data_IF_677163549884
#
_entry.id   IF_677163549884
#
_cell.length_a   1.000
_cell.length_b   1.000
_cell.length_c   1.000
_cell.angle_alpha   90.00
_cell.angle_beta   90.00
_cell.angle_gamma   90.00
#
_symmetry.space_group_name_H-M   'P 1'
#
loop_
_entity.id
_entity.type
_entity.pdbx_description
1 polymer ?
#
# COMPACT_ATOMS: atom_id res chain seq x y z
N UNK A 1 -19.47 9.39 -15.21
CA UNK A 1 -18.05 9.33 -14.95
C UNK A 1 -17.49 9.77 -13.80
N UNK A 2 -16.52 9.02 -12.94
CA UNK A 2 -15.94 9.59 -11.40
C UNK A 2 -14.79 9.99 -11.89
N UNK A 3 -14.80 11.44 -11.30
CA UNK A 3 -13.45 12.33 -11.99
C UNK A 3 -12.06 11.49 -11.34
N UNK A 4 -12.30 10.63 -10.52
CA UNK A 4 -11.19 9.38 -9.60
C UNK A 4 -10.76 8.68 -10.88
N UNK A 5 -11.42 8.11 -11.51
CA UNK A 5 -11.13 7.20 -12.56
C UNK A 5 -10.74 7.96 -14.33
N UNK A 6 -11.25 9.31 -14.34
CA UNK A 6 -10.32 9.76 -15.09
C UNK A 6 -8.48 10.43 -15.10
N UNK A 7 -8.80 10.66 -13.90
CA UNK A 7 -7.18 11.13 -13.13
C UNK A 7 -6.27 9.41 -13.53
N UNK A 8 -6.93 8.49 -12.97
CA UNK A 8 -5.80 7.27 -13.02
C UNK A 8 -6.04 6.55 -14.84
N UNK A 9 -6.96 6.97 -15.34
CA UNK A 9 -6.69 6.82 -16.84
C UNK A 9 -5.52 7.50 -17.61
N UNK A 10 -5.49 8.77 -17.19
CA UNK A 10 -4.95 9.88 -17.67
C UNK A 10 -3.25 9.25 -17.24
N UNK A 11 -2.94 8.66 -15.90
CA UNK A 11 -1.37 8.54 -15.15
C UNK A 11 -1.86 7.38 -15.85
N UNK A 12 -2.60 6.40 -16.26
CA UNK A 12 -1.79 5.42 -17.09
C UNK A 12 -1.64 5.16 -18.53
N UNK A 13 -2.26 6.23 -19.45
CA UNK A 13 -1.30 6.35 -20.64
C UNK A 13 -0.22 7.35 -20.55
N UNK A 14 -0.21 7.92 -19.45
CA UNK A 14 1.22 8.79 -19.41
C UNK A 14 2.20 7.72 -19.54
N UNK A 15 2.33 6.95 -18.14
CA UNK A 15 3.01 5.33 -17.92
C UNK A 15 3.64 4.79 -19.04
N UNK A 16 2.48 4.65 -19.60
CA UNK A 16 2.79 3.82 -21.43
C UNK A 16 3.19 4.58 -22.17
N UNK A 17 3.05 5.88 -22.59
CA UNK A 17 3.51 6.72 -23.23
C UNK A 17 5.59 6.73 -22.99
N UNK A 18 5.30 6.88 -21.65
CA UNK A 18 7.02 6.86 -21.15
C UNK A 18 7.41 5.52 -21.27
N UNK A 19 7.29 4.49 -21.85
CA UNK A 19 7.15 3.17 -21.60
C UNK A 19 7.70 2.11 -20.67
N UNK A 20 6.53 2.73 -19.51
CA UNK A 20 6.93 1.69 -18.47
C UNK A 20 6.72 0.99 -18.41
N UNK A 21 7.01 -0.34 -18.36
CA UNK A 21 6.20 -1.55 -18.00
C UNK A 21 5.41 -2.26 -16.83
N UNK A 22 5.28 -1.55 -15.50
CA UNK A 22 4.56 -1.95 -14.66
C UNK A 22 3.98 0.04 -13.78
N UNK A 23 2.66 -0.47 -13.68
CA UNK A 23 1.65 1.33 -13.04
C UNK A 23 1.25 0.43 -11.75
N UNK A 24 2.16 1.06 -10.75
CA UNK A 24 1.80 1.13 -9.53
C UNK A 24 0.57 1.74 -8.62
N UNK A 25 -0.59 0.79 -8.86
CA UNK A 25 -1.53 2.09 -7.89
C UNK A 25 -1.46 1.99 -6.58
N UNK A 26 -0.51 1.52 -5.76
CA UNK A 26 0.06 1.78 -4.31
C UNK A 26 -0.91 0.99 -3.55
N UNK A 27 -0.54 1.08 -2.33
CA UNK A 27 -1.14 0.37 -1.17
C UNK A 27 -2.44 -0.14 -0.60
N UNK A 28 -2.54 -1.13 -0.40
CA UNK A 28 -4.07 -1.12 0.10
C UNK A 28 -4.14 -1.92 1.51
N UNK A 29 -4.96 -1.57 1.76
CA UNK A 29 -4.97 -2.14 3.64
C UNK A 29 -5.13 -3.87 3.11
N UNK A 30 -4.66 -4.61 4.27
CA UNK A 30 -4.06 -5.90 4.19
C UNK A 30 -6.07 -6.82 4.39
N UNK A 31 -6.29 -6.55 5.15
CA UNK A 31 -7.88 -6.47 4.82
C UNK A 31 -8.85 -6.86 3.61
N UNK A 32 -9.66 -8.14 3.98
CA UNK A 32 -10.10 -8.56 2.99
C UNK A 32 -11.39 -8.93 3.42
N UNK A 33 -12.41 -8.35 4.83
CA UNK A 33 -12.83 -8.34 5.36
C UNK A 33 -14.20 -7.07 4.93
N UNK A 34 -15.20 -7.54 4.28
CA UNK A 34 -16.19 -7.02 3.31
C UNK A 34 -16.97 -5.65 3.97
N UNK A 35 -16.92 -5.53 5.88
CA UNK A 35 -16.97 -4.39 6.31
C UNK A 35 -16.20 -3.70 6.74
N UNK A 36 -14.78 -3.66 6.19
CA UNK A 36 -13.82 -2.70 6.67
C UNK A 36 -14.27 -1.57 5.58
N UNK A 37 -14.69 0.28 5.94
CA UNK A 37 -14.72 0.94 5.23
C UNK A 37 -13.29 1.05 3.87
N UNK A 38 -12.21 0.50 3.99
CA UNK A 38 -11.31 0.15 3.11
C UNK A 38 -11.44 -0.69 1.54
N UNK A 39 -12.40 -1.23 1.86
CA UNK A 39 -13.13 -2.22 0.75
C UNK A 39 -12.76 -1.73 -0.69
N UNK A 40 -13.88 -0.80 -0.43
CA UNK A 40 -14.20 0.28 -1.74
C UNK A 40 -12.69 0.73 -2.87
N UNK A 41 -11.75 0.89 -2.00
CA UNK A 41 -10.19 1.29 -2.13
C UNK A 41 -10.27 -0.32 -3.09
N UNK A 42 -9.67 -1.53 -2.18
CA UNK A 42 -9.47 -2.65 -2.94
C UNK A 42 -10.08 -3.03 -4.11
N UNK A 43 -11.36 -3.10 -3.93
CA UNK A 43 -12.63 -3.14 -5.03
C UNK A 43 -11.50 -2.43 -6.38
N UNK A 44 -11.87 -0.82 -6.04
CA UNK A 44 -11.97 0.18 -6.82
C UNK A 44 -9.81 -0.15 -7.44
N UNK A 45 -9.22 -0.92 -7.05
CA UNK A 45 -7.68 -1.40 -7.26
C UNK A 45 -7.86 -2.38 -8.26
N UNK A 46 -8.51 -3.33 -7.36
CA UNK A 46 -8.94 -4.56 -8.82
C UNK A 46 -9.62 -4.53 -9.94
N UNK A 47 -10.66 -3.61 -10.31
CA UNK A 47 -11.33 -3.55 -10.84
C UNK A 47 -10.13 -2.62 -12.37
N UNK A 48 -9.48 -2.74 -11.78
CA UNK A 48 -8.39 -1.86 -12.94
C UNK A 48 -7.28 -3.06 -13.69
N UNK A 49 -7.68 -4.30 -13.56
CA UNK A 49 -6.53 -5.07 -13.21
C UNK A 49 -5.58 -5.37 -12.47
N UNK A 50 -5.72 -4.58 -11.65
CA UNK A 50 -4.41 -4.53 -10.79
C UNK A 50 -4.22 -5.26 -9.90
N UNK A 51 -2.88 -6.38 -9.75
CA UNK A 51 -2.62 -7.28 -8.66
C UNK A 51 -2.07 -6.56 -7.48
N UNK A 52 -2.54 -7.59 -6.38
CA UNK A 52 -2.32 -7.30 -5.25
C UNK A 52 -1.34 -7.96 -4.94
N UNK A 53 0.25 -7.10 -4.59
CA UNK A 53 1.65 -7.89 -4.29
C UNK A 53 1.77 -7.45 -2.72
N UNK A 54 2.37 -8.54 -2.24
CA UNK A 54 3.54 -8.45 -0.91
C UNK A 54 4.62 -8.14 -1.05
N UNK A 55 4.89 -7.48 -0.49
CA UNK A 55 6.51 -6.91 -0.47
C UNK A 55 6.99 -7.72 0.80
N UNK A 56 8.44 -7.44 0.80
CA UNK A 56 9.13 -7.97 1.95
C UNK A 56 8.86 -7.77 3.94
N UNK A 57 8.41 -6.44 3.21
CA UNK A 57 7.94 -5.47 4.44
C UNK A 57 9.46 -4.52 4.79
N UNK A 58 9.62 -4.08 6.62
CA UNK A 58 10.09 -3.13 6.97
C UNK A 58 11.45 -3.41 7.43
N UNK A 59 12.55 -3.87 7.22
CA UNK A 59 13.88 -4.31 7.97
C UNK A 59 14.60 -3.43 8.88
N UNK A 60 14.94 -3.49 10.19
CA UNK A 60 15.47 -2.37 11.03
C UNK A 60 17.26 -3.40 11.10
N UNK A 61 17.79 -2.05 10.98
CA UNK A 61 19.45 -2.18 11.35
C UNK A 61 19.39 -1.33 12.82
N UNK A 62 19.71 -1.79 13.98
CA UNK A 62 19.70 -1.10 15.46
C UNK A 62 21.16 -0.71 15.14
N UNK A 63 20.92 0.81 15.11
CA UNK A 63 22.55 1.75 15.03
C UNK A 63 22.58 2.20 16.42
N UNK A 64 21.88 1.97 17.74
CA UNK A 64 21.99 1.68 18.85
C UNK A 64 21.04 1.02 19.74
N UNK A 65 21.59 -0.48 20.00
CA UNK A 65 21.20 -1.63 20.41
C UNK A 65 20.03 -1.34 21.58
N UNK A 66 20.35 -0.45 22.85
CA UNK A 66 19.58 -0.33 23.55
C UNK A 66 18.84 0.58 23.44
N UNK A 67 18.89 1.80 22.93
CA UNK A 67 17.45 2.50 22.28
C UNK A 67 16.74 1.97 21.69
N UNK A 68 17.14 0.97 20.46
CA UNK A 68 16.12 0.33 19.93
C UNK A 68 15.40 -0.82 21.00
N UNK A 69 16.16 -1.42 21.76
CA UNK A 69 15.36 -2.26 22.50
C UNK A 69 14.74 -1.60 23.89
N UNK A 70 14.90 -0.27 24.06
CA UNK A 70 13.94 0.58 24.44
C UNK A 70 12.84 0.79 24.32
N UNK A 71 12.83 1.36 23.07
CA UNK A 71 11.65 1.43 21.87
C UNK A 71 10.85 0.69 21.71
N UNK A 72 11.29 -0.38 21.00
CA UNK A 72 10.33 -1.84 21.19
C UNK A 72 9.50 -2.41 22.47
N UNK A 73 10.16 -2.23 23.39
CA UNK A 73 10.06 -2.65 24.75
C UNK A 73 8.65 -1.70 24.48
N UNK A 74 8.79 -0.49 24.80
CA UNK A 74 7.86 0.56 24.55
C UNK A 74 6.24 0.50 24.04
N UNK A 75 6.86 0.05 22.38
CA UNK A 75 6.02 -0.56 21.42
C UNK A 75 5.03 -1.38 21.60
N UNK A 76 5.88 -2.92 22.39
CA UNK A 76 4.80 -3.73 22.61
C UNK A 76 3.75 -3.66 23.61
N UNK A 77 4.27 -2.43 24.61
CA UNK A 77 3.15 -2.54 25.74
C UNK A 77 2.22 -1.51 25.17
N UNK A 78 2.45 -0.54 24.67
CA UNK A 78 1.11 0.46 23.90
C UNK A 78 0.21 -0.26 22.62
N UNK A 79 0.86 -1.47 22.14
CA UNK A 79 -0.76 -2.54 21.50
C UNK A 79 -1.23 -3.49 21.60
N UNK A 80 -1.08 -3.32 23.08
CA UNK A 80 -2.35 -3.74 24.18
C UNK A 80 -3.13 -2.67 24.56
#
# INVERSE_FOLDING_TARGET
VRGSNACQWAMIRDSLAAGCDVYDLRGITPTLDADDPHVGLVQFKVGTGGQAMRYIGEWDLPLRPMVYRAFDLYMRRRGR
#
